data_IF_997530560201
#
_entry.id   IF_997530560201
#
_cell.length_a   1.000
_cell.length_b   1.000
_cell.length_c   1.000
_cell.angle_alpha   90.00
_cell.angle_beta   90.00
_cell.angle_gamma   90.00
#
_symmetry.space_group_name_H-M   'P 1'
#
loop_
_entity.id
_entity.type
_entity.pdbx_description
1 polymer ?
#
# COMPACT_ATOMS: atom_id res chain seq x y z
N UNK A 1 32.57 10.45 11.22
CA UNK A 1 31.99 9.28 10.06
C UNK A 1 30.70 8.94 10.67
N UNK A 2 29.33 9.69 10.36
CA UNK A 2 27.97 9.00 10.93
C UNK A 2 27.27 9.35 10.49
N UNK A 3 26.92 9.71 8.81
CA UNK A 3 26.51 10.20 7.80
C UNK A 3 25.84 8.95 6.95
N UNK A 4 26.26 7.94 6.70
CA UNK A 4 26.06 6.79 5.91
C UNK A 4 25.03 5.78 6.50
N UNK A 5 24.34 5.78 7.83
CA UNK A 5 23.87 5.21 8.61
C UNK A 5 21.60 4.99 8.28
N UNK A 6 21.53 6.64 8.29
CA UNK A 6 20.11 6.95 8.25
C UNK A 6 20.08 6.52 6.69
N UNK A 7 20.56 6.40 5.70
CA UNK A 7 20.23 6.14 4.00
C UNK A 7 19.38 4.60 4.19
N UNK A 8 20.21 4.14 4.93
CA UNK A 8 19.48 2.58 4.75
C UNK A 8 18.47 1.80 5.95
N UNK A 9 18.09 3.03 6.80
CA UNK A 9 16.83 2.24 7.19
C UNK A 9 15.70 3.15 6.11
N UNK A 10 15.97 3.86 5.50
CA UNK A 10 14.94 4.96 4.79
C UNK A 10 14.28 4.26 3.15
N UNK A 11 16.35 3.05 3.01
CA UNK A 11 15.48 2.15 1.70
C UNK A 11 14.63 0.76 2.31
N UNK A 12 14.75 0.26 3.26
CA UNK A 12 13.99 -0.64 3.88
C UNK A 12 11.97 -0.16 4.25
N UNK A 13 12.19 1.72 4.33
CA UNK A 13 10.95 1.71 4.29
C UNK A 13 10.44 2.02 2.69
N UNK A 14 10.78 1.77 1.93
CA UNK A 14 10.62 2.13 0.77
C UNK A 14 10.96 0.15 0.07
N UNK A 15 9.73 -0.97 0.77
CA UNK A 15 9.11 -1.86 0.41
C UNK A 15 7.86 -0.68 0.12
N UNK A 16 8.36 -0.59 -1.48
CA UNK A 16 7.31 0.40 -2.06
C UNK A 16 6.35 -0.78 -2.11
N UNK A 17 4.75 -0.16 -1.79
CA UNK A 17 3.38 -0.97 -2.38
C UNK A 17 4.21 -0.69 -3.39
N UNK A 18 3.70 -2.12 -4.29
CA UNK A 18 4.67 -1.98 -5.93
C UNK A 18 3.76 -2.70 -6.73
N UNK A 19 2.73 -2.39 -6.91
CA UNK A 19 1.64 -2.95 -8.01
C UNK A 19 1.58 -1.20 -9.11
N UNK A 20 2.32 -0.08 -8.97
CA UNK A 20 2.17 0.82 -9.60
C UNK A 20 2.45 0.92 -11.36
N UNK A 21 3.69 0.29 -11.30
CA UNK A 21 4.31 -0.17 -12.61
C UNK A 21 3.59 -0.69 -13.92
N UNK A 22 2.61 -1.33 -13.39
CA UNK A 22 2.02 -2.64 -14.35
C UNK A 22 0.36 -1.84 -15.65
N UNK A 23 -0.04 -0.45 -14.95
CA UNK A 23 -0.76 0.04 -16.02
C UNK A 23 -0.82 1.01 -17.06
N UNK A 24 0.44 1.26 -17.69
CA UNK A 24 0.93 1.83 -18.60
C UNK A 24 -0.48 1.20 -19.88
N UNK A 25 -1.32 1.99 -20.11
CA UNK A 25 -2.13 1.27 -21.57
C UNK A 25 -1.21 1.90 -22.16
N UNK A 26 -0.65 1.48 -22.82
CA UNK A 26 -0.27 1.24 -24.47
C UNK A 26 -1.34 1.59 -25.35
N UNK A 27 -1.32 2.69 -25.32
CA UNK A 27 -2.22 3.27 -26.62
C UNK A 27 -1.79 2.28 -27.76
N UNK A 28 -1.94 0.89 -27.66
CA UNK A 28 -1.74 0.19 -28.83
C UNK A 28 -2.89 1.18 -30.24
N UNK A 29 -2.18 1.53 -31.00
CA UNK A 29 -2.35 2.30 -32.30
C UNK A 29 -3.65 1.33 -32.68
N UNK A 30 -5.11 1.36 -32.44
CA UNK A 30 -6.23 0.56 -33.13
C UNK A 30 -7.49 1.40 -32.31
N UNK A 31 -8.16 1.95 -33.18
CA UNK A 31 -9.18 2.58 -33.13
C UNK A 31 -9.44 3.47 -31.74
N UNK A 32 -9.24 4.39 -31.87
CA UNK A 32 -9.73 5.57 -31.03
C UNK A 32 -10.98 6.31 -31.65
N UNK A 33 -11.85 5.79 -32.47
CA UNK A 33 -13.00 6.33 -33.44
C UNK A 33 -13.67 5.27 -32.94
N UNK A 34 -14.58 5.49 -31.85
CA UNK A 34 -16.06 5.09 -31.52
C UNK A 34 -16.49 5.10 -32.62
N UNK A 35 -17.02 4.50 -33.34
CA UNK A 35 -17.80 4.50 -34.74
C UNK A 35 -19.06 4.48 -33.86
N UNK A 36 -20.45 5.21 -33.43
CA UNK A 36 -21.72 4.30 -33.18
C UNK A 36 -22.22 3.84 -34.23
N UNK A 37 -21.68 3.92 -35.05
CA UNK A 37 -22.14 2.33 -36.36
C UNK A 37 -22.51 1.13 -35.75
N UNK A 38 -23.87 0.90 -35.80
CA UNK A 38 -24.38 -0.39 -35.11
C UNK A 38 -23.30 -1.69 -35.88
N UNK A 39 -22.47 -1.71 -34.94
CA UNK A 39 -22.01 -2.99 -34.92
C UNK A 39 -22.77 -4.03 -34.41
N UNK A 40 -23.17 -5.31 -34.49
CA UNK A 40 -23.44 -6.07 -33.79
C UNK A 40 -22.17 -7.05 -33.60
N UNK A 41 -21.71 -6.67 -32.34
CA UNK A 41 -20.21 -7.69 -32.18
C UNK A 41 -20.95 -9.15 -31.91
N UNK A 42 -20.14 -10.26 -32.59
CA UNK A 42 -20.37 -11.44 -32.51
C UNK A 42 -20.17 -11.93 -31.15
N UNK A 43 -20.67 -13.01 -31.05
CA UNK A 43 -20.52 -14.11 -29.77
C UNK A 43 -19.44 -13.56 -29.61
N UNK A 44 -18.44 -14.55 -29.99
CA UNK A 44 -17.15 -14.12 -29.94
C UNK A 44 -16.24 -13.69 -28.83
N UNK A 45 -16.57 -12.20 -29.84
CA UNK A 45 -16.23 -10.80 -29.90
C UNK A 45 -16.77 -10.35 -28.39
N UNK A 46 -17.98 -10.92 -28.18
CA UNK A 46 -18.36 -10.32 -26.46
C UNK A 46 -17.51 -11.30 -25.79
N UNK A 47 -17.24 -11.97 -25.93
CA UNK A 47 -16.77 -13.01 -24.71
C UNK A 47 -15.10 -12.79 -25.08
N UNK A 48 -14.55 -12.06 -25.72
CA UNK A 48 -13.10 -11.75 -25.80
C UNK A 48 -12.93 -10.44 -24.92
N UNK A 49 -14.10 -9.38 -24.99
CA UNK A 49 -14.15 -8.06 -24.24
C UNK A 49 -14.40 -8.33 -22.88
N UNK A 50 -15.77 -9.75 -22.50
CA UNK A 50 -15.94 -9.88 -21.10
C UNK A 50 -14.30 -9.87 -20.58
N UNK A 51 -13.55 -10.92 -21.15
CA UNK A 51 -12.42 -11.31 -20.58
C UNK A 51 -11.30 -10.74 -20.03
N UNK A 52 -11.36 -9.55 -21.22
CA UNK A 52 -10.91 -8.16 -20.98
C UNK A 52 -10.99 -7.60 -19.93
N UNK A 53 -12.43 -6.82 -19.56
CA UNK A 53 -13.42 -6.26 -18.56
C UNK A 53 -12.91 -7.43 -17.19
N UNK A 54 -13.01 -8.37 -17.24
CA UNK A 54 -12.96 -9.54 -15.76
C UNK A 54 -11.04 -9.60 -15.88
N UNK A 55 -10.30 -9.22 -16.39
CA UNK A 55 -9.10 -9.19 -16.32
C UNK A 55 -8.36 -7.56 -15.83
N UNK A 56 -8.95 -6.98 -16.22
CA UNK A 56 -9.16 -5.32 -15.78
C UNK A 56 -9.78 -4.91 -14.36
N UNK A 57 -10.89 -5.51 -14.15
CA UNK A 57 -11.35 -5.93 -12.78
C UNK A 57 -10.52 -6.09 -11.46
N UNK A 58 -9.73 -7.15 -12.37
CA UNK A 58 -9.28 -7.79 -11.22
C UNK A 58 -7.79 -7.05 -10.77
N UNK A 59 -7.21 -6.20 -11.53
CA UNK A 59 -6.07 -5.31 -11.14
C UNK A 59 -6.70 -4.19 -10.71
N UNK A 60 -7.86 -3.87 -11.29
CA UNK A 60 -8.37 -2.75 -10.28
C UNK A 60 -8.87 -2.52 -8.77
N UNK A 61 -9.22 -4.35 -8.22
CA UNK A 61 -9.30 -4.73 -6.83
C UNK A 61 -7.95 -4.71 -6.12
N UNK A 62 -7.37 -5.05 -6.97
CA UNK A 62 -5.53 -5.09 -6.14
C UNK A 62 -5.16 -4.03 -5.68
N UNK A 63 -5.22 -2.88 -6.63
CA UNK A 63 -4.42 -1.35 -7.09
C UNK A 63 -5.56 -1.19 -5.60
N UNK A 64 -7.23 -1.22 -5.20
CA UNK A 64 -7.84 -0.61 -4.21
C UNK A 64 -7.52 -1.05 -2.91
N UNK A 65 -7.10 -2.62 -3.30
CA UNK A 65 -6.46 -2.84 -1.72
C UNK A 65 -4.88 -2.58 -1.16
N UNK A 66 -4.15 -2.41 -2.09
CA UNK A 66 -3.14 -1.78 -2.49
C UNK A 66 -2.80 -0.40 -1.70
N UNK A 67 -3.82 0.56 -2.46
CA UNK A 67 -4.20 1.75 -1.55
C UNK A 67 -4.62 1.53 -0.13
N UNK A 68 -5.87 0.81 0.14
CA UNK A 68 -6.36 0.78 1.79
C UNK A 68 -5.40 0.64 2.76
N UNK A 69 -4.16 -0.29 2.05
CA UNK A 69 -2.98 -0.57 2.80
C UNK A 69 -1.99 0.50 3.34
N UNK A 70 -1.53 1.57 1.92
CA UNK A 70 -1.15 2.67 2.22
C UNK A 70 -2.01 3.75 3.01
N UNK A 71 -3.37 3.92 2.68
CA UNK A 71 -4.31 4.61 4.08
C UNK A 71 -4.21 4.39 5.19
N UNK A 72 -3.86 3.14 5.62
CA UNK A 72 -3.95 2.73 7.11
C UNK A 72 -2.49 2.90 7.57
N UNK A 73 -1.33 2.63 6.48
CA UNK A 73 -0.04 3.35 7.20
C UNK A 73 0.08 4.65 7.32
N UNK A 74 -0.41 5.56 6.42
CA UNK A 74 -0.39 6.76 6.60
C UNK A 74 -1.09 7.35 8.07
N UNK A 75 -2.45 6.87 8.72
CA UNK A 75 -3.16 7.17 9.11
C UNK A 75 -2.38 6.70 10.93
N UNK A 76 -1.58 5.35 10.42
CA UNK A 76 -0.79 4.68 11.44
C UNK A 76 0.38 5.83 12.27
N UNK A 77 0.85 6.16 10.89
CA UNK A 77 1.88 7.09 10.87
C UNK A 77 1.58 8.64 11.50
N UNK A 78 0.71 9.13 11.59
CA UNK A 78 -0.11 10.12 11.51
C UNK A 78 -0.51 10.25 13.66
N UNK A 79 -0.80 8.92 13.48
CA UNK A 79 -0.93 8.94 14.83
C UNK A 79 0.11 8.72 16.29
N UNK A 80 1.29 7.65 15.55
CA UNK A 80 2.78 7.51 15.73
C UNK A 80 3.02 9.28 16.01
N UNK A 81 3.07 10.03 15.02
CA UNK A 81 3.73 11.26 14.87
C UNK A 81 3.07 12.40 16.05
N UNK A 82 1.71 12.36 16.55
CA UNK A 82 1.12 12.85 17.38
C UNK A 82 1.46 12.70 18.42
N UNK A 83 1.56 11.27 19.42
CA UNK A 83 2.27 10.66 20.41
C UNK A 83 3.47 11.09 20.67
N UNK A 84 3.94 11.20 19.80
CA UNK A 84 5.64 11.06 20.04
C UNK A 84 5.98 13.02 19.87
N UNK A 85 5.56 13.60 19.10
CA UNK A 85 5.22 15.43 19.71
C UNK A 85 4.35 15.58 20.70
N UNK A 86 3.67 14.39 21.62
CA UNK A 86 3.09 14.93 23.00
C UNK A 86 4.51 14.53 24.02
N UNK A 87 5.19 13.21 23.46
CA UNK A 87 6.09 12.42 24.13
C UNK A 87 7.52 13.46 24.48
N UNK A 88 7.46 13.88 23.26
CA UNK A 88 8.66 15.24 23.33
C UNK A 88 8.39 16.42 24.48
N UNK A 89 7.47 16.96 24.14
CA UNK A 89 6.78 18.19 25.24
C UNK A 89 6.77 17.63 26.75
N UNK A 90 7.00 16.42 27.12
CA UNK A 90 6.61 16.01 28.43
C UNK A 90 8.80 16.12 28.93
N UNK A 91 8.85 15.02 28.03
CA UNK A 91 10.73 14.62 27.89
C UNK A 91 11.26 15.97 27.80
N UNK A 92 11.01 17.18 27.60
CA UNK A 92 11.52 18.09 27.44
C UNK A 92 11.56 18.79 29.00
N UNK A 93 10.42 19.08 29.86
CA UNK A 93 10.77 18.98 31.17
C UNK A 93 11.67 18.59 31.80
N UNK A 94 12.81 19.35 32.93
CA UNK A 94 13.44 19.17 33.93
C UNK A 94 13.11 18.07 34.63
N UNK A 95 14.03 16.86 35.15
CA UNK A 95 13.33 16.12 36.34
C UNK A 95 13.09 16.36 37.58
N UNK A 96 13.59 17.68 37.94
CA UNK A 96 13.16 17.87 39.28
C UNK A 96 11.81 18.83 39.45
N UNK A 97 11.06 18.98 38.18
CA UNK A 97 9.99 18.96 38.07
C UNK A 97 8.65 18.07 37.25
N UNK A 98 9.16 17.01 37.16
CA UNK A 98 8.56 15.78 36.77
C UNK A 98 7.40 15.04 37.53
N UNK A 99 7.51 15.22 38.68
CA UNK A 99 6.70 14.09 39.43
C UNK A 99 5.66 14.01 39.08
N UNK A 100 4.46 14.75 38.37
CA UNK A 100 3.14 14.50 38.32
C UNK A 100 3.20 14.09 36.24
N UNK A 101 4.32 13.80 35.37
CA UNK A 101 3.97 13.67 34.58
C UNK A 101 4.65 12.01 33.88
N UNK A 102 4.98 11.21 34.89
CA UNK A 102 5.58 10.17 35.10
C UNK A 102 4.79 8.86 34.10
N UNK A 103 4.17 8.91 34.90
CA UNK A 103 2.91 7.94 34.43
C UNK A 103 1.91 8.31 32.84
N UNK A 104 1.98 10.08 32.42
CA UNK A 104 1.42 10.09 31.21
C UNK A 104 2.78 9.68 30.51
N UNK A 105 4.09 9.85 30.49
CA UNK A 105 4.75 9.42 29.80
C UNK A 105 4.91 7.90 29.74
N UNK A 106 4.66 7.10 30.55
CA UNK A 106 4.85 5.50 30.05
C UNK A 106 3.53 5.31 29.44
N UNK A 107 2.70 5.71 29.72
CA UNK A 107 1.18 5.40 29.09
C UNK A 107 1.61 5.99 27.31
N UNK A 108 2.10 6.90 27.46
CA UNK A 108 2.23 7.31 25.91
C UNK A 108 3.67 6.29 25.24
N UNK A 109 4.25 6.20 25.91
CA UNK A 109 5.88 5.04 25.46
C UNK A 109 4.54 3.91 24.74
N UNK A 110 3.78 3.52 25.99
CA UNK A 110 3.22 2.15 25.91
C UNK A 110 1.61 2.48 23.86
N UNK A 111 1.34 3.41 24.42
CA UNK A 111 0.77 3.81 22.94
C UNK A 111 1.60 3.98 21.88
N UNK A 112 2.35 4.59 21.77
CA UNK A 112 3.61 4.33 20.69
C UNK A 112 4.16 3.13 20.64
N UNK A 113 4.23 2.52 21.13
CA UNK A 113 4.46 1.07 21.29
C UNK A 113 3.80 -0.27 20.14
N UNK A 114 2.30 -0.20 20.65
CA UNK A 114 1.21 -0.35 20.60
C UNK A 114 0.75 -0.14 19.23
N UNK A 115 0.99 0.96 18.95
CA UNK A 115 0.62 1.61 16.63
C UNK A 115 1.99 1.20 16.25
N UNK A 116 2.96 1.21 16.92
CA UNK A 116 4.14 0.38 15.91
C UNK A 116 4.30 -0.94 15.48
N UNK A 117 3.61 -1.93 16.64
CA UNK A 117 3.08 -3.47 16.22
C UNK A 117 2.28 -3.47 15.63
N UNK A 118 1.54 -2.43 15.27
CA UNK A 118 -0.33 -2.44 14.77
C UNK A 118 0.35 -2.04 13.00
N UNK A 119 1.51 -1.45 12.76
CA UNK A 119 2.01 -1.18 11.64
C UNK A 119 2.81 -2.05 10.77
N UNK A 120 3.96 -2.50 11.99
CA UNK A 120 4.21 -3.77 11.72
C UNK A 120 3.77 -4.98 11.25
N UNK A 121 2.77 -5.38 12.02
CA UNK A 121 1.45 -6.23 11.27
C UNK A 121 0.98 -6.08 9.56
N UNK A 122 0.66 -4.90 9.55
CA UNK A 122 -0.01 -3.84 8.45
C UNK A 122 1.14 -4.34 6.98
N UNK A 123 2.50 -4.29 7.61
CA UNK A 123 3.28 -4.40 6.48
C UNK A 123 3.83 -5.66 6.09
N UNK A 124 3.89 -6.99 7.28
CA UNK A 124 3.73 -7.82 7.15
C UNK A 124 2.49 -8.39 6.31
N UNK A 125 1.00 -7.72 6.46
CA UNK A 125 -0.13 -8.50 5.81
C UNK A 125 -0.03 -8.00 4.60
N UNK A 126 0.45 -7.00 4.01
CA UNK A 126 0.69 -6.25 2.64
C UNK A 126 1.89 -7.04 1.75
N UNK A 127 2.93 -7.94 2.55
CA UNK A 127 3.45 -8.69 2.30
C UNK A 127 3.24 -9.99 1.19
N UNK A 128 2.27 -10.58 2.37
CA UNK A 128 1.67 -11.82 2.01
C UNK A 128 0.69 -11.47 0.77
N UNK A 129 -0.02 -10.09 1.10
CA UNK A 129 -0.57 -10.40 -0.57
C UNK A 129 -0.10 -10.03 -1.84
N UNK A 130 1.11 -9.57 -1.88
CA UNK A 130 1.78 -9.14 -2.54
C UNK A 130 2.49 -10.18 -3.24
N UNK A 131 3.04 -11.24 -2.23
CA UNK A 131 3.00 -12.92 -2.71
C UNK A 131 1.79 -13.20 -3.00
N UNK A 132 1.22 -13.84 -2.57
CA UNK A 132 -0.63 -14.22 -3.28
C UNK A 132 -0.57 -13.64 -5.12
N UNK A 133 -0.22 -12.23 -4.88
CA UNK A 133 -0.55 -11.62 -6.61
C UNK A 133 0.49 -12.58 -7.18
N UNK A 134 1.83 -12.16 -6.67
CA UNK A 134 2.69 -12.21 -8.05
C UNK A 134 2.31 -13.93 -7.90
N UNK A 135 2.18 -14.95 -7.28
CA UNK A 135 1.76 -16.51 -7.09
C UNK A 135 0.44 -16.30 -8.49
N UNK A 136 -0.66 -15.77 -8.12
CA UNK A 136 -1.65 -15.70 -9.23
C UNK A 136 -1.40 -15.23 -10.27
N UNK A 137 -0.72 -14.53 -10.95
CA UNK A 137 -0.32 -13.91 -12.00
C UNK A 137 0.72 -14.95 -12.67
N UNK A 138 1.57 -15.57 -11.79
CA UNK A 138 2.54 -16.55 -12.68
C UNK A 138 1.46 -17.52 -13.13
N UNK A 139 0.26 -18.20 -12.33
CA UNK A 139 -0.19 -18.94 -12.23
C UNK A 139 -0.98 -18.58 -13.88
N UNK A 140 -1.38 -17.55 -13.93
CA UNK A 140 -2.15 -17.09 -14.71
C UNK A 140 -1.91 -16.80 -16.50
N UNK A 141 -0.23 -16.40 -16.28
CA UNK A 141 0.45 -16.65 -17.76
C UNK A 141 0.97 -17.85 -17.89
N UNK A 142 0.89 -19.18 -17.03
CA UNK A 142 1.22 -20.47 -17.31
C UNK A 142 -0.01 -21.06 -18.00
N UNK A 143 -0.92 -20.58 -18.26
CA UNK A 143 -2.50 -21.03 -18.55
C UNK A 143 -2.08 -20.73 -19.81
N UNK A 144 -1.93 -21.45 -20.93
CA UNK A 144 -2.59 -21.32 -22.56
C UNK A 144 -3.20 -20.79 -23.18
N UNK A 145 -3.18 -19.36 -23.46
CA UNK A 145 -4.14 -18.72 -24.41
C UNK A 145 -5.00 -19.84 -24.84
N UNK A 146 -6.44 -19.96 -24.88
CA UNK A 146 -7.25 -20.66 -25.74
C UNK A 146 -7.43 -19.71 -27.00
#
# INVERSE_FOLDING_TARGET
MELKKSISDTERALRSYGAVSETAWTTDKGHSDVSMAESTMSPDEIEVEMARIQRLREVLVRRESELRFMMDDIQLCKDIMSLKQELRQIVTVPEKDKNKNRQREEELILKIHKLVQKRDFLVDDAEVERLRYIKEHVSFLAVPSL
#
